data_IF_121402778548
#
_entry.id   IF_121402778548
#
_cell.length_a   1.000
_cell.length_b   1.000
_cell.length_c   1.000
_cell.angle_alpha   90.00
_cell.angle_beta   90.00
_cell.angle_gamma   90.00
#
_symmetry.space_group_name_H-M   'P 1'
#
loop_
_entity.id
_entity.type
_entity.pdbx_description
1 polymer ?
#
# COMPACT_ATOMS: atom_id res chain seq x y z
N UNK A 1 5.16 18.54 11.99
CA UNK A 1 6.78 19.26 11.86
C UNK A 1 6.93 17.78 11.18
N UNK A 2 6.90 16.52 11.42
CA UNK A 2 7.43 15.55 10.66
C UNK A 2 7.04 15.29 9.17
N UNK A 3 5.48 15.73 8.62
CA UNK A 3 5.37 15.62 7.07
C UNK A 3 5.73 16.52 6.22
N UNK A 4 6.58 17.65 6.89
CA UNK A 4 6.96 18.71 5.57
C UNK A 4 8.53 18.60 5.55
N UNK A 5 9.10 17.95 6.60
CA UNK A 5 10.42 16.89 5.85
C UNK A 5 10.26 15.78 4.85
N UNK A 6 9.32 15.18 4.83
CA UNK A 6 9.26 14.35 4.14
C UNK A 6 8.61 14.94 2.51
N UNK A 7 7.45 16.20 2.26
CA UNK A 7 7.05 16.39 1.60
C UNK A 7 8.31 17.24 0.76
N UNK A 8 9.52 18.35 1.56
CA UNK A 8 10.14 18.80 1.13
C UNK A 8 11.56 17.58 0.48
N UNK A 9 11.81 16.36 0.87
CA UNK A 9 12.12 15.63 0.36
C UNK A 9 11.92 14.56 -0.80
N UNK A 10 10.45 15.07 -1.30
CA UNK A 10 9.97 13.95 -2.20
C UNK A 10 10.02 14.71 -3.63
N UNK A 11 10.53 13.91 -4.12
CA UNK A 11 10.56 14.62 -5.72
C UNK A 11 9.67 14.56 -6.72
N UNK A 12 9.38 15.69 -7.56
CA UNK A 12 8.10 15.81 -8.44
C UNK A 12 9.12 15.28 -9.64
N UNK A 13 8.19 14.80 -11.00
CA UNK A 13 8.91 14.72 -12.21
C UNK A 13 7.73 15.09 -13.47
N UNK A 14 7.76 16.46 -13.68
CA UNK A 14 6.73 16.49 -14.80
C UNK A 14 7.00 15.97 -15.92
N UNK A 15 5.67 15.68 -16.61
CA UNK A 15 5.73 15.16 -18.07
C UNK A 15 6.35 13.65 -17.61
N UNK A 16 5.74 12.95 -16.87
CA UNK A 16 6.32 11.47 -16.87
C UNK A 16 5.31 10.81 -16.19
N UNK A 17 5.03 9.06 -16.86
CA UNK A 17 6.12 8.75 -18.17
C UNK A 17 5.27 9.27 -19.41
N UNK A 18 4.33 10.33 -18.86
CA UNK A 18 4.01 10.88 -20.48
C UNK A 18 3.27 12.22 -20.45
N UNK A 19 3.10 13.10 -21.09
CA UNK A 19 2.83 14.74 -20.79
C UNK A 19 2.07 14.95 -20.13
N UNK A 20 1.96 15.84 -19.21
CA UNK A 20 0.38 15.98 -18.45
C UNK A 20 0.50 15.78 -17.46
N UNK A 21 1.39 14.37 -16.97
CA UNK A 21 1.50 13.60 -15.46
C UNK A 21 2.34 14.41 -14.59
N UNK A 22 2.27 14.64 -13.96
CA UNK A 22 3.68 15.39 -12.10
C UNK A 22 3.61 13.80 -11.42
N UNK A 23 5.10 12.98 -11.83
CA UNK A 23 5.32 11.84 -10.93
C UNK A 23 5.65 12.20 -10.16
N UNK A 24 5.30 11.60 -8.93
CA UNK A 24 5.92 11.78 -7.47
C UNK A 24 6.86 10.44 -7.40
N UNK A 25 7.98 10.75 -7.29
CA UNK A 25 8.88 9.35 -6.67
C UNK A 25 9.04 9.67 -5.33
N UNK A 26 8.53 8.41 -5.38
CA UNK A 26 9.22 7.72 -3.37
C UNK A 26 10.35 7.56 -2.83
N UNK A 27 10.81 6.95 -4.18
CA UNK A 27 12.26 6.72 -3.86
C UNK A 27 13.07 7.54 -3.16
N UNK A 28 12.94 8.82 -3.21
CA UNK A 28 13.75 9.81 -2.60
C UNK A 28 13.84 9.93 -0.92
N UNK A 29 12.67 9.13 -0.75
CA UNK A 29 11.97 9.03 0.81
C UNK A 29 12.65 7.75 1.69
N UNK A 30 12.88 6.74 0.54
CA UNK A 30 13.56 5.42 0.91
C UNK A 30 14.93 5.42 1.32
N UNK A 31 15.71 6.34 0.14
CA UNK A 31 17.25 6.55 0.13
C UNK A 31 17.57 7.66 1.51
N UNK A 32 16.93 8.04 2.24
CA UNK A 32 16.75 8.72 3.04
C UNK A 32 16.50 9.09 4.77
N UNK A 33 17.75 8.40 5.43
CA UNK A 33 17.45 7.67 6.75
C UNK A 33 16.55 8.56 7.19
N UNK A 34 16.77 9.46 7.33
CA UNK A 34 15.85 10.29 8.45
C UNK A 34 14.41 10.13 7.93
N UNK A 35 14.15 10.55 6.76
CA UNK A 35 12.19 10.23 5.53
C UNK A 35 11.86 8.72 6.37
N UNK A 36 13.20 8.08 5.62
CA UNK A 36 12.48 6.44 5.93
C UNK A 36 11.86 6.38 7.80
N UNK A 37 12.66 6.59 8.52
CA UNK A 37 12.41 6.17 10.21
C UNK A 37 11.13 6.96 10.42
N UNK A 38 10.61 8.43 9.88
CA UNK A 38 10.03 8.93 9.75
C UNK A 38 8.44 8.68 9.44
N UNK A 39 8.62 7.90 8.26
CA UNK A 39 7.48 7.14 7.72
C UNK A 39 7.46 5.73 8.68
N UNK A 40 7.92 5.21 8.95
CA UNK A 40 7.81 4.12 9.56
C UNK A 40 7.82 4.06 10.95
N UNK A 41 8.41 5.00 11.78
CA UNK A 41 7.38 5.54 13.22
C UNK A 41 5.68 6.54 13.09
N UNK A 42 5.56 7.20 12.25
CA UNK A 42 4.37 7.78 11.93
C UNK A 42 2.93 6.36 11.87
N UNK A 43 4.02 5.45 10.73
CA UNK A 43 2.80 4.53 10.61
C UNK A 43 2.79 3.48 11.67
N UNK A 44 3.65 3.10 12.45
CA UNK A 44 3.57 2.11 13.55
C UNK A 44 2.85 3.25 14.80
N UNK A 45 2.73 4.25 15.02
CA UNK A 45 2.30 5.17 16.12
C UNK A 45 0.82 4.70 15.57
N UNK A 46 0.27 5.19 14.68
CA UNK A 46 -1.43 5.07 14.03
C UNK A 46 -1.57 3.56 14.48
N UNK A 47 -1.07 2.37 13.73
CA UNK A 47 -0.96 1.31 13.94
C UNK A 47 -1.19 0.31 15.19
N UNK A 48 0.06 0.67 15.53
CA UNK A 48 0.41 -0.28 17.06
C UNK A 48 -0.13 -0.47 17.97
N UNK A 49 -1.83 -0.32 18.30
CA UNK A 49 -3.03 -0.74 19.25
C UNK A 49 -4.02 -1.12 17.97
N UNK A 50 -4.07 -1.86 17.27
CA UNK A 50 -5.01 -2.24 16.16
C UNK A 50 -4.83 -3.71 16.01
N UNK A 51 -4.05 -4.51 16.67
CA UNK A 51 -3.96 -6.00 16.94
C UNK A 51 -3.21 -6.25 15.25
N UNK A 52 -2.89 -5.69 14.58
CA UNK A 52 -2.12 -6.05 13.07
C UNK A 52 -1.75 -7.86 13.17
N UNK A 53 -1.40 -8.73 12.68
CA UNK A 53 -0.80 -9.81 12.50
C UNK A 53 -0.91 -9.86 11.46
N UNK A 54 -0.50 -9.56 10.65
CA UNK A 54 -0.09 -9.48 9.02
C UNK A 54 -0.26 -8.55 8.36
N UNK A 55 1.27 -7.65 7.96
CA UNK A 55 1.36 -6.65 6.75
C UNK A 55 1.16 -7.56 4.86
N UNK A 56 0.65 -7.03 4.49
CA UNK A 56 -0.07 -7.66 3.07
C UNK A 56 1.04 -6.32 2.18
N UNK A 57 2.43 -6.55 1.79
CA UNK A 57 3.12 -5.71 1.21
C UNK A 57 2.65 -5.71 -0.62
N UNK A 58 2.17 -4.71 -1.57
CA UNK A 58 1.81 -5.06 -2.87
C UNK A 58 3.15 -4.55 -3.61
N UNK A 59 3.08 -5.81 -4.47
CA UNK A 59 4.42 -5.81 -5.75
C UNK A 59 4.80 -4.50 -6.13
N UNK A 60 5.88 -3.56 -6.50
CA UNK A 60 7.41 -4.13 -5.88
C UNK A 60 7.19 -3.26 -4.61
N UNK A 61 6.95 -1.75 -4.71
CA UNK A 61 7.19 -0.92 -3.57
C UNK A 61 6.68 -1.07 -2.35
N UNK A 62 5.46 -1.34 -2.27
CA UNK A 62 4.92 -1.77 -1.09
C UNK A 62 5.92 -2.65 -0.29
N UNK A 63 6.50 -3.56 -0.70
CA UNK A 63 7.93 -4.63 0.19
C UNK A 63 8.58 -3.45 1.46
N UNK A 64 8.67 -2.39 0.40
CA UNK A 64 10.05 -1.83 1.60
C UNK A 64 9.11 -1.49 2.44
N UNK A 65 8.90 -0.30 2.92
CA UNK A 65 8.04 -0.14 3.84
C UNK A 65 7.55 -1.29 4.68
N UNK A 66 6.47 -1.67 4.01
CA UNK A 66 5.67 -2.98 4.24
C UNK A 66 6.79 -3.84 4.85
N UNK A 67 7.74 -4.31 4.44
CA UNK A 67 8.77 -5.15 5.94
C UNK A 67 8.93 -4.26 6.97
N UNK A 68 9.49 -3.17 6.90
CA UNK A 68 9.98 -2.74 7.92
C UNK A 68 8.96 -2.22 8.97
N UNK A 69 7.76 -2.57 8.80
CA UNK A 69 6.57 -2.13 9.17
C UNK A 69 5.91 -3.23 10.16
N UNK A 70 6.13 -4.16 9.20
CA UNK A 70 5.64 -5.85 9.40
C UNK A 70 7.01 -5.80 11.07
N UNK A 71 8.01 -5.73 10.93
CA UNK A 71 9.08 -6.16 11.86
C UNK A 71 8.80 -5.23 13.14
N UNK A 72 8.28 -4.06 12.80
CA UNK A 72 8.42 -2.52 14.02
C UNK A 72 6.50 -3.20 14.63
N UNK A 73 5.63 -3.92 14.11
CA UNK A 73 4.32 -4.05 14.50
C UNK A 73 4.23 -5.61 15.21
N UNK A 74 5.29 -6.02 15.35
CA UNK A 74 5.32 -7.56 15.46
C UNK A 74 4.76 -9.02 14.93
N UNK A 75 4.60 -8.54 13.33
CA UNK A 75 3.69 -9.43 12.01
C UNK A 75 4.16 -10.00 11.23
N UNK A 76 3.64 -10.78 10.82
CA UNK A 76 4.66 -11.37 9.78
C UNK A 76 4.40 -10.59 8.63
N UNK A 77 5.16 -10.51 7.39
CA UNK A 77 4.94 -10.29 6.04
C UNK A 77 4.73 -10.66 4.88
N UNK A 78 3.64 -10.89 4.24
CA UNK A 78 2.95 -11.59 3.00
C UNK A 78 3.21 -10.49 1.85
N UNK A 79 3.36 -11.08 0.96
CA UNK A 79 4.59 -10.75 -0.42
C UNK A 79 2.77 -10.67 -1.60
N UNK A 80 2.28 -9.76 -1.69
CA UNK A 80 1.17 -10.24 -2.99
C UNK A 80 2.13 -9.30 -4.71
N UNK A 81 1.55 -10.27 -5.10
CA UNK A 81 2.36 -10.60 -6.42
C UNK A 81 1.64 -10.34 -7.81
N UNK A 82 2.32 -10.14 -8.59
CA UNK A 82 1.87 -10.37 -10.08
C UNK A 82 1.97 -12.51 -10.23
N UNK A 83 1.13 -12.31 -11.42
CA UNK A 83 1.00 -13.84 -11.77
C UNK A 83 2.63 -14.20 -12.33
N UNK A 84 2.47 -15.86 -11.66
CA UNK A 84 4.25 -16.91 -11.83
C UNK A 84 5.22 -16.16 -11.06
N UNK A 85 5.20 -15.28 -10.28
CA UNK A 85 5.71 -14.56 -8.83
C UNK A 85 6.05 -15.48 -8.18
N UNK A 86 4.62 -15.95 -7.55
CA UNK A 86 5.15 -17.02 -5.78
C UNK A 86 5.22 -18.51 -6.87
N UNK A 87 5.51 -19.33 -5.71
CA UNK A 87 6.20 -20.70 -6.19
C UNK A 87 5.07 -21.77 -5.69
N UNK A 88 4.54 -21.72 -4.58
CA UNK A 88 3.17 -22.46 -4.31
C UNK A 88 2.07 -22.11 -4.57
N UNK A 89 1.14 -23.29 -4.55
CA UNK A 89 -0.48 -22.59 -4.34
C UNK A 89 -0.70 -20.92 -4.49
N UNK A 90 -1.57 -20.52 -5.04
CA UNK A 90 -1.80 -19.46 -4.60
C UNK A 90 -3.45 -19.12 -4.52
N UNK A 91 -4.17 -17.90 -4.35
CA UNK A 91 -5.51 -17.07 -4.37
C UNK A 91 -5.25 -15.99 -4.97
N UNK A 92 -5.98 -15.92 -5.88
CA UNK A 92 -5.92 -14.51 -6.60
C UNK A 92 -7.43 -14.02 -7.31
N UNK A 93 -6.84 -12.39 -7.33
CA UNK A 93 -7.53 -12.00 -7.63
C UNK A 93 -7.58 -11.06 -9.08
N UNK A 94 -8.96 -10.94 -10.20
CA UNK A 94 -8.05 -10.31 -11.42
C UNK A 94 -8.93 -8.74 -11.45
N UNK A 95 -8.97 -8.28 -11.54
CA UNK A 95 -9.56 -6.78 -11.58
C UNK A 95 -9.26 -5.78 -12.87
N UNK A 96 -10.51 -4.98 -13.67
CA UNK A 96 -10.10 -3.90 -14.19
C UNK A 96 -9.08 -3.10 -14.42
N UNK A 97 -8.63 -2.80 -15.49
CA UNK A 97 -7.63 -1.63 -15.60
C UNK A 97 -8.46 -0.66 -16.73
N UNK A 98 -7.35 0.81 -16.73
CA UNK A 98 -7.70 1.61 -17.80
C UNK A 98 -7.78 0.81 -19.38
N UNK A 99 -6.65 0.21 -19.37
CA UNK A 99 -6.14 -1.26 -20.64
C UNK A 99 -6.19 -2.19 -20.26
N UNK A 100 -7.05 -3.04 -20.54
CA UNK A 100 -6.77 -4.69 -19.94
C UNK A 100 -7.60 -4.54 -18.32
N UNK A 101 -6.81 -6.12 -18.07
CA UNK A 101 -7.06 -6.54 -16.92
C UNK A 101 -5.35 -7.52 -16.27
N UNK A 102 -5.68 -6.87 -14.64
CA UNK A 102 -4.55 -7.52 -14.08
C UNK A 102 -5.18 -8.23 -13.29
N UNK A 103 -4.10 -9.30 -12.57
CA UNK A 103 -4.10 -10.00 -11.39
C UNK A 103 -3.35 -10.22 -10.22
N UNK A 104 -3.89 -9.97 -9.44
CA UNK A 104 -2.81 -9.88 -7.81
C UNK A 104 -3.17 -11.18 -7.35
N UNK A 105 -1.72 -12.08 -6.73
CA UNK A 105 -2.16 -12.88 -6.10
C UNK A 105 -1.21 -13.27 -4.31
N UNK A 106 -1.42 -13.80 -3.57
CA UNK A 106 -1.06 -14.08 -2.29
C UNK A 106 -0.99 -15.87 -2.41
N UNK A 107 -0.08 -16.09 -1.53
CA UNK A 107 -0.38 -17.95 -1.19
C UNK A 107 -1.24 -18.37 -0.69
N UNK A 108 -1.75 -19.41 -0.88
CA UNK A 108 -3.07 -20.27 -0.25
C UNK A 108 -3.18 -20.15 1.02
N UNK A 109 -1.93 -20.63 1.66
CA UNK A 109 -1.50 -20.56 3.18
C UNK A 109 -0.81 -19.34 4.14
N UNK A 110 -1.31 -17.96 3.38
CA UNK A 110 -0.44 -17.17 4.19
C UNK A 110 -1.18 -15.99 5.06
N UNK A 111 -2.60 -16.65 4.89
CA UNK A 111 -3.55 -15.83 5.63
C UNK A 111 -5.25 -17.46 6.54
N UNK A 112 -5.60 -16.65 7.44
CA UNK A 112 -6.48 -17.38 8.28
C UNK A 112 -7.35 -16.54 9.14
N UNK A 113 -8.72 -16.93 9.55
CA UNK A 113 -9.40 -16.28 10.17
C UNK A 113 -9.52 -15.51 11.11
N UNK A 114 -8.33 -15.60 11.52
CA UNK A 114 -7.85 -15.12 13.04
C UNK A 114 -7.08 -13.84 12.92
N UNK A 115 -6.69 -13.81 11.70
CA UNK A 115 -5.80 -12.59 11.04
C UNK A 115 -6.29 -10.99 11.23
N UNK A 116 -5.53 -10.29 11.29
CA UNK A 116 -5.74 -9.21 11.59
C UNK A 116 -4.76 -8.63 10.14
N UNK A 117 -5.03 -8.10 9.22
CA UNK A 117 -4.51 -7.52 7.91
C UNK A 117 -4.57 -6.31 8.02
N UNK A 118 -2.94 -5.59 7.65
CA UNK A 118 -2.41 -4.43 7.02
C UNK A 118 -2.22 -4.76 5.58
N UNK A 119 -2.86 -4.07 4.81
CA UNK A 119 -2.88 -4.11 3.34
C UNK A 119 -1.80 -2.68 3.27
N UNK A 120 -0.61 -2.52 2.41
CA UNK A 120 -0.08 -1.53 2.66
C UNK A 120 1.13 -1.38 1.10
N UNK A 121 1.10 -0.33 0.57
CA UNK A 121 1.47 0.09 -0.91
C UNK A 121 2.23 1.91 -0.87
N UNK A 122 2.42 1.90 -1.67
CA UNK A 122 3.43 3.53 -1.18
C UNK A 122 2.24 4.43 -1.99
N UNK A 123 1.67 4.11 -2.69
CA UNK A 123 1.11 4.78 -3.28
C UNK A 123 -1.01 4.70 -3.73
N UNK A 124 -1.67 5.59 -3.29
CA UNK A 124 -3.06 5.30 -3.76
C UNK A 124 -2.62 6.88 -4.95
N UNK A 125 -3.13 6.10 -5.93
CA UNK A 125 -3.64 6.80 -7.74
C UNK A 125 -5.20 6.64 -7.76
N UNK A 126 -5.59 5.76 -8.59
CA UNK A 126 -6.96 5.01 -8.85
C UNK A 126 -7.53 4.62 -8.01
N UNK A 127 -6.29 3.65 -7.23
CA UNK A 127 -6.89 2.69 -6.13
C UNK A 127 -7.30 0.90 -6.45
N UNK A 128 -7.23 0.80 -7.94
CA UNK A 128 -8.02 -0.51 -8.48
C UNK A 128 -6.95 -1.46 -8.03
N UNK A 129 -5.93 -1.46 -8.07
CA UNK A 129 -4.99 -2.40 -7.28
C UNK A 129 -5.00 -3.24 -6.03
N UNK A 130 -5.11 -1.84 -5.08
CA UNK A 130 -5.65 -1.93 -3.42
C UNK A 130 -7.45 -2.57 -3.17
N UNK A 131 -7.84 -2.11 -3.94
CA UNK A 131 -9.23 -2.92 -3.85
C UNK A 131 -9.48 -4.05 -4.30
N UNK A 132 -8.76 -4.28 -5.34
CA UNK A 132 -8.36 -5.96 -6.07
C UNK A 132 -8.05 -7.00 -4.57
N UNK A 133 -6.73 -6.12 -3.58
CA UNK A 133 -6.20 -7.00 -2.68
C UNK A 133 -6.93 -7.19 -1.42
N UNK A 134 -7.32 -5.91 -1.47
CA UNK A 134 -8.61 -6.43 -0.12
C UNK A 134 -9.50 -7.44 -0.16
N UNK A 135 -9.90 -7.48 -1.62
CA UNK A 135 -11.16 -8.37 -2.23
C UNK A 135 -10.73 -9.73 -1.92
N UNK A 136 -8.93 -10.04 -2.83
CA UNK A 136 -8.34 -10.98 -2.19
C UNK A 136 -8.06 -11.65 -0.45
N UNK A 137 -8.11 -11.00 -0.09
CA UNK A 137 -7.74 -10.79 1.32
C UNK A 137 -8.65 -11.53 2.15
N UNK A 138 -10.15 -10.78 1.67
CA UNK A 138 -11.16 -11.51 2.15
C UNK A 138 -11.85 -12.81 1.72
N UNK A 139 -11.33 -13.45 0.82
CA UNK A 139 -11.67 -14.46 0.37
C UNK A 139 -11.13 -15.44 1.22
N UNK A 140 -9.90 -15.21 2.63
CA UNK A 140 -9.41 -15.92 3.17
C UNK A 140 -10.14 -15.95 5.32
N UNK A 141 -11.29 -14.98 4.51
CA UNK A 141 -12.32 -15.02 5.78
C UNK A 141 -11.59 -13.60 7.16
N UNK A 142 -10.41 -13.34 7.10
CA UNK A 142 -9.80 -12.47 7.62
C UNK A 142 -10.58 -11.99 9.35
N UNK A 143 -10.04 -11.72 10.35
CA UNK A 143 -10.94 -11.20 10.87
C UNK A 143 -11.34 -9.50 10.74
N UNK A 144 -10.11 -8.98 10.36
CA UNK A 144 -10.29 -7.16 9.95
C UNK A 144 -9.79 -6.64 8.64
N UNK A 145 -9.51 -6.17 8.56
CA UNK A 145 -8.70 -5.42 7.46
C UNK A 145 -8.23 -4.21 7.50
N UNK A 146 -7.16 -3.06 7.20
CA UNK A 146 -6.97 -1.97 7.50
C UNK A 146 -5.67 -1.60 5.86
N UNK A 147 -6.34 -0.83 5.37
CA UNK A 147 -5.30 -0.05 3.81
C UNK A 147 -4.69 0.76 4.73
N UNK A 148 -3.55 0.89 3.92
CA UNK A 148 -2.18 1.85 4.23
C UNK A 148 -1.70 2.37 3.05
N UNK A 149 -1.06 3.77 2.69
CA UNK A 149 -0.71 3.97 1.98
C UNK A 149 0.37 5.17 2.39
N UNK A 150 1.79 5.16 1.83
CA UNK A 150 2.70 6.45 2.06
C UNK A 150 2.01 7.19 1.58
N UNK A 151 1.74 7.72 0.29
CA UNK A 151 0.96 9.20 -0.30
C UNK A 151 -0.33 8.64 -1.05
N UNK A 152 -1.23 9.54 -1.11
CA UNK A 152 -2.32 9.57 -1.89
C UNK A 152 -2.54 10.83 -2.88
N UNK A 153 -2.82 10.36 -3.93
CA UNK A 153 -2.93 11.85 -5.17
C UNK A 153 -4.36 12.10 -5.16
N UNK A 154 -4.57 13.09 -4.45
CA UNK A 154 -6.32 13.54 -4.03
C UNK A 154 -7.03 13.79 -5.11
N UNK A 155 -6.68 14.61 -6.07
CA UNK A 155 -7.32 14.70 -7.58
C UNK A 155 -7.90 13.55 -8.20
N UNK A 156 -7.11 11.93 -8.01
CA UNK A 156 -7.60 11.18 -8.60
C UNK A 156 -8.76 10.26 -7.82
N UNK A 157 -9.12 10.52 -6.68
CA UNK A 157 -10.11 10.13 -5.54
C UNK A 157 -10.11 8.79 -5.51
N UNK A 158 -9.02 8.14 -5.37
CA UNK A 158 -8.70 6.33 -5.47
C UNK A 158 -9.35 6.02 -4.19
N UNK A 159 -9.59 6.48 -3.28
CA UNK A 159 -10.58 6.53 -2.00
C UNK A 159 -11.93 6.24 -2.07
N UNK A 160 -12.44 6.35 -3.19
CA UNK A 160 -14.04 5.97 -3.55
C UNK A 160 -14.11 4.69 -4.12
N UNK A 161 -13.03 3.58 -4.20
CA UNK A 161 -12.95 2.63 -4.62
C UNK A 161 -13.52 1.20 -3.62
N UNK A 162 -12.95 2.39 -2.43
CA UNK A 162 -13.12 1.15 -1.07
C UNK A 162 -14.80 1.42 -0.25
N UNK A 163 -14.97 0.33 0.23
CA UNK A 163 -16.12 0.44 1.00
C UNK A 163 -15.96 1.57 2.09
N UNK A 164 -16.97 2.25 2.62
CA UNK A 164 -17.14 3.34 3.34
C UNK A 164 -16.45 3.10 4.59
N UNK A 165 -16.83 1.60 5.27
CA UNK A 165 -16.58 1.39 6.56
C UNK A 165 -14.89 0.53 6.77
N UNK A 166 -14.38 0.62 5.38
CA UNK A 166 -13.09 0.70 5.17
C UNK A 166 -11.66 1.52 5.61
N UNK A 167 -11.01 1.64 6.72
CA UNK A 167 -10.48 2.12 7.24
C UNK A 167 -9.30 2.04 6.28
N UNK A 168 -8.78 3.00 5.52
CA UNK A 168 -8.01 3.77 4.29
C UNK A 168 -7.04 5.03 5.45
N UNK A 169 -5.74 4.75 5.63
CA UNK A 169 -5.00 5.87 5.89
C UNK A 169 -3.73 6.43 4.89
N UNK A 170 -3.49 7.20 4.79
CA UNK A 170 -3.07 8.28 3.96
C UNK A 170 -1.59 8.75 4.99
N UNK A 171 0.07 8.81 4.77
CA UNK A 171 0.29 9.65 5.45
C UNK A 171 0.61 10.73 5.19
N UNK A 172 0.75 10.92 3.62
CA UNK A 172 1.01 12.59 3.42
C UNK A 172 -0.40 12.55 1.98
N UNK A 173 -0.77 13.39 1.68
CA UNK A 173 -1.94 13.59 0.39
C UNK A 173 -1.05 14.83 -0.47
N UNK A 174 -1.08 14.63 -1.60
CA UNK A 174 -0.57 15.63 -2.60
C UNK A 174 -1.64 16.28 -3.47
N UNK A 175 -1.55 16.97 -4.64
CA UNK A 175 -2.37 17.44 -5.57
C UNK A 175 -1.64 17.44 -6.92
N UNK A 176 -2.04 16.71 -8.17
CA UNK A 176 -1.28 17.03 -9.21
C UNK A 176 -1.49 18.60 -9.76
N UNK A 177 -2.06 19.48 -9.35
CA UNK A 177 -3.24 20.30 -9.63
C UNK A 177 -2.10 21.73 -8.86
N UNK A 178 -1.30 22.06 -9.14
CA UNK A 178 -0.63 23.54 -8.45
C UNK A 178 -1.61 24.76 -8.82
#
# INVERSE_FOLDING_TARGET
MNKQVLLKNLRTIPDFPIKGILFFDVTTLFKDAECLKIMVDELYEYYKDKGITKVVGIESRGFVLGGALAEKLGAGLIMARKPGKLPAEVVEETYEKEYGKDTIQIHKDALNENDVVLLHDDLLATGGTMAAAERLVEKFGVKKTYVNFIMEITDLNGRNVFPKETDVYSLLSVSEKQ
#
